data_IF_198504567475
#
_entry.id   IF_198504567475
#
_cell.length_a   1.000
_cell.length_b   1.000
_cell.length_c   1.000
_cell.angle_alpha   90.00
_cell.angle_beta   90.00
_cell.angle_gamma   90.00
#
_symmetry.space_group_name_H-M   'P 1'
#
loop_
_entity.id
_entity.type
_entity.pdbx_description
1 polymer ?
#
# COMPACT_ATOMS: atom_id res chain seq x y z
N UNK A 1 18.01 -12.74 36.18
CA UNK A 1 16.67 -12.10 34.97
C UNK A 1 16.29 -12.81 34.58
N UNK A 2 14.59 -12.41 34.80
CA UNK A 2 13.43 -13.52 34.00
C UNK A 2 13.81 -13.85 32.43
N UNK A 3 13.67 -14.71 31.88
CA UNK A 3 13.47 -15.38 30.54
C UNK A 3 12.38 -15.33 30.20
N UNK A 4 12.26 -14.47 29.03
CA UNK A 4 10.53 -14.76 28.31
C UNK A 4 10.72 -15.61 27.18
N UNK A 5 10.04 -16.60 26.85
CA UNK A 5 9.92 -17.36 25.38
C UNK A 5 8.95 -16.55 24.81
N UNK A 6 9.35 -16.42 23.76
CA UNK A 6 8.26 -16.62 22.47
C UNK A 6 7.89 -17.14 21.54
N UNK A 7 6.45 -17.56 21.32
CA UNK A 7 6.19 -18.83 20.91
C UNK A 7 5.29 -18.62 19.52
N UNK A 8 5.98 -18.92 18.19
CA UNK A 8 5.44 -18.22 16.96
C UNK A 8 5.51 -19.06 16.03
N UNK A 9 4.29 -19.47 14.80
CA UNK A 9 4.30 -20.13 14.17
C UNK A 9 4.73 -19.79 12.79
N UNK A 10 5.53 -19.93 12.29
CA UNK A 10 6.68 -19.53 10.67
C UNK A 10 5.56 -19.83 9.61
N UNK A 11 5.35 -19.00 8.90
CA UNK A 11 4.93 -19.18 7.16
C UNK A 11 5.41 -20.66 7.21
N UNK A 12 5.00 -21.40 6.56
CA UNK A 12 5.04 -22.67 6.36
C UNK A 12 5.61 -22.87 4.45
N UNK A 13 4.91 -21.83 4.23
CA UNK A 13 4.74 -21.07 2.68
C UNK A 13 5.75 -19.90 2.05
N UNK A 14 6.61 -19.75 0.98
CA UNK A 14 7.37 -18.55 1.15
C UNK A 14 6.31 -17.43 0.68
N UNK A 15 5.28 -17.42 -0.18
CA UNK A 15 4.21 -16.58 -0.35
C UNK A 15 3.82 -16.03 1.16
N UNK A 16 2.97 -16.69 2.08
CA UNK A 16 3.12 -16.58 2.88
C UNK A 16 3.69 -15.85 3.68
N UNK A 17 5.05 -15.96 4.19
CA UNK A 17 6.24 -15.05 4.47
C UNK A 17 6.56 -14.09 3.79
N UNK A 18 6.38 -13.86 2.32
CA UNK A 18 6.45 -12.73 2.09
C UNK A 18 5.09 -11.23 2.18
N UNK A 19 4.37 -12.27 1.98
CA UNK A 19 3.38 -11.71 2.47
C UNK A 19 2.92 -11.20 3.96
N UNK A 20 3.78 -11.27 4.76
CA UNK A 20 4.02 -10.89 6.05
C UNK A 20 4.82 -10.22 6.49
N UNK A 21 5.73 -10.06 5.40
CA UNK A 21 7.52 -9.34 5.43
C UNK A 21 7.25 -8.13 4.40
N UNK A 22 6.46 -8.08 3.37
CA UNK A 22 6.27 -7.27 2.76
C UNK A 22 4.92 -5.71 2.72
N UNK A 23 4.17 -6.94 3.88
CA UNK A 23 2.71 -5.97 3.74
C UNK A 23 2.76 -4.68 4.18
N UNK A 24 4.05 -4.11 5.01
CA UNK A 24 3.82 -2.72 5.59
C UNK A 24 4.73 -1.94 4.33
N UNK A 25 5.34 -2.37 3.55
CA UNK A 25 6.43 -1.70 2.20
C UNK A 25 5.05 -1.86 1.07
N UNK A 26 4.63 -2.70 1.65
CA UNK A 26 3.46 -2.47 -0.03
C UNK A 26 2.20 -1.37 -0.07
N UNK A 27 1.48 -1.24 2.05
CA UNK A 27 1.10 -0.35 2.48
C UNK A 27 1.73 1.39 1.82
N UNK A 28 2.82 1.03 2.24
CA UNK A 28 3.65 2.59 2.23
C UNK A 28 3.52 2.55 0.49
N UNK A 29 3.82 1.88 -0.40
CA UNK A 29 3.67 2.04 -1.53
C UNK A 29 2.14 2.46 -2.33
N UNK A 30 1.28 1.57 -1.94
CA UNK A 30 -0.12 2.16 -2.63
C UNK A 30 0.07 3.62 -1.48
N UNK A 31 0.02 3.84 -1.01
CA UNK A 31 -0.41 5.44 0.04
C UNK A 31 1.06 6.47 -0.91
N UNK A 32 2.14 5.72 -1.57
CA UNK A 32 2.81 6.48 -2.28
C UNK A 32 1.95 6.87 -3.89
N UNK A 33 1.56 5.81 -4.21
CA UNK A 33 1.17 5.90 -5.63
C UNK A 33 -0.47 6.76 -5.10
N UNK A 34 -1.27 6.72 -4.51
CA UNK A 34 -2.84 7.30 -4.07
C UNK A 34 -2.18 9.43 -4.05
N UNK A 35 -1.25 9.15 -3.13
CA UNK A 35 -0.90 10.37 -3.24
C UNK A 35 0.23 11.39 -4.48
N UNK A 36 0.47 10.37 -5.24
CA UNK A 36 1.47 10.60 -6.50
C UNK A 36 -0.04 11.07 -7.63
N UNK A 37 -0.95 9.96 -7.83
CA UNK A 37 -2.51 10.55 -8.48
C UNK A 37 -2.82 11.45 -8.14
N UNK A 38 -3.16 11.83 -6.93
CA UNK A 38 -3.92 13.27 -6.10
C UNK A 38 -3.27 14.32 -6.32
N UNK A 39 -2.26 14.28 -6.23
CA UNK A 39 -0.62 15.70 -6.61
C UNK A 39 -1.11 15.77 -8.08
N UNK A 40 -1.10 15.15 -9.04
CA UNK A 40 -1.29 15.18 -10.73
C UNK A 40 -3.14 15.84 -10.83
N UNK A 41 -3.65 15.21 -10.09
CA UNK A 41 -4.94 15.43 -10.56
C UNK A 41 -5.60 17.00 -9.75
N UNK A 42 -4.74 17.00 -8.39
CA UNK A 42 -4.79 19.03 -7.97
C UNK A 42 -3.93 19.90 -8.62
N UNK A 43 -2.55 19.36 -8.70
CA UNK A 43 -1.59 20.40 -8.62
C UNK A 43 -0.92 20.61 -10.13
N UNK A 44 -1.05 18.96 -10.85
CA UNK A 44 -0.43 19.33 -12.41
C UNK A 44 -1.72 19.83 -13.41
N UNK A 45 -1.20 19.99 -14.43
CA UNK A 45 -2.08 19.95 -15.82
C UNK A 45 -2.38 18.65 -16.78
N UNK A 46 -2.61 17.55 -16.50
CA UNK A 46 -2.91 16.57 -16.94
C UNK A 46 -4.29 16.49 -18.06
N UNK A 47 -4.11 15.69 -19.15
CA UNK A 47 -5.09 15.80 -20.26
C UNK A 47 -6.42 14.98 -19.22
N UNK A 48 -7.35 15.45 -19.89
CA UNK A 48 -8.58 14.73 -19.69
C UNK A 48 -8.50 13.18 -19.30
N UNK A 49 -7.92 12.87 -19.98
CA UNK A 49 -7.56 10.76 -19.91
C UNK A 49 -7.08 10.58 -19.12
N UNK A 50 -5.35 11.35 -18.62
CA UNK A 50 -4.82 11.00 -17.34
C UNK A 50 -5.07 11.25 -16.41
N UNK A 51 -6.53 12.77 -16.57
CA UNK A 51 -7.03 12.85 -15.01
C UNK A 51 -8.02 11.60 -14.73
N UNK A 52 -8.69 11.33 -15.79
CA UNK A 52 -9.75 9.79 -15.62
C UNK A 52 -8.90 8.96 -14.87
N UNK A 53 -7.76 8.40 -15.92
CA UNK A 53 -6.95 7.53 -15.47
C UNK A 53 -6.39 7.37 -14.08
N UNK A 54 -5.89 8.65 -13.77
CA UNK A 54 -5.39 8.92 -12.44
C UNK A 54 -6.92 8.57 -11.23
N UNK A 55 -7.49 9.05 -11.52
CA UNK A 55 -8.98 8.87 -10.40
C UNK A 55 -9.55 7.95 -10.39
N UNK A 56 -9.26 6.66 -11.45
CA UNK A 56 -9.58 5.35 -11.87
C UNK A 56 -8.51 4.40 -10.76
N UNK A 57 -7.11 4.47 -10.91
CA UNK A 57 -6.08 4.00 -10.06
C UNK A 57 -6.85 4.35 -8.19
N UNK A 58 -7.14 5.58 -8.21
CA UNK A 58 -7.11 5.97 -6.56
C UNK A 58 -8.74 4.98 -6.17
N UNK A 59 -9.69 4.59 -7.16
CA UNK A 59 -10.53 4.13 -6.82
C UNK A 59 -10.61 2.75 -6.66
N UNK A 60 -9.64 2.06 -7.47
CA UNK A 60 -8.51 0.93 -7.12
C UNK A 60 -8.19 0.24 -5.44
N UNK A 61 -7.80 1.38 -4.49
CA UNK A 61 -6.77 1.48 -3.70
C UNK A 61 -7.85 1.52 -2.63
N UNK A 62 -8.47 0.47 -2.08
CA UNK A 62 -9.30 0.51 -0.67
C UNK A 62 -8.75 1.91 0.05
N UNK A 63 -9.84 2.10 0.99
CA UNK A 63 -9.31 3.17 1.31
C UNK A 63 -8.96 3.14 2.79
N UNK A 64 -9.18 1.56 3.48
CA UNK A 64 -8.65 0.90 4.62
C UNK A 64 -7.47 0.76 4.24
N UNK A 65 -6.37 1.04 3.14
CA UNK A 65 -4.86 0.65 2.69
C UNK A 65 -4.75 2.02 2.69
N UNK A 66 -5.06 3.07 3.06
CA UNK A 66 -4.66 4.28 2.89
C UNK A 66 -4.63 4.96 4.53
N UNK A 67 -5.18 4.59 5.52
CA UNK A 67 -5.42 4.96 7.00
C UNK A 67 -4.05 4.61 7.37
N UNK A 68 -3.14 4.81 7.19
CA UNK A 68 -2.43 4.43 8.73
C UNK A 68 -1.94 6.08 9.59
#
# INVERSE_FOLDING_TARGET
>A
MPTATLRYRLPDEQAEYDAARLGSEALSTLWQIDQHCRSLVKHGTPTPEERTLAEEIRRMIPAELLEH
#
